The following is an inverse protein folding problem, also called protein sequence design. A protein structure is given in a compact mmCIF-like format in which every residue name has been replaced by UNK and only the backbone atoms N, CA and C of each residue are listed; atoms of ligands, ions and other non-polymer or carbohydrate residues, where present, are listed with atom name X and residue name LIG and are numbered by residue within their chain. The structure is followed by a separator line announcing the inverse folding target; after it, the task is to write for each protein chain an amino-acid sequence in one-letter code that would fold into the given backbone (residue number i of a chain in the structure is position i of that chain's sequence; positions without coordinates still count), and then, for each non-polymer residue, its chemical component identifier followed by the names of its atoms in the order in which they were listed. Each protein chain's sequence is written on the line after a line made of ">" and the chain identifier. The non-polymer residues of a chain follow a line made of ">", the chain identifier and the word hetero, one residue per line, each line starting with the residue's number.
data_IF_211885673754
#
_entry.id   IF_211885673754
#
_cell.length_a   1.000
_cell.length_b   1.000
_cell.length_c   1.000
_cell.angle_alpha   90.00
_cell.angle_beta   90.00
_cell.angle_gamma   90.00
#
_symmetry.space_group_name_H-M   'P 1'
#
loop_
_entity.id
_entity.type
_entity.pdbx_description
1 polymer ?
#
# COMPACT_ATOMS: atom_id res chain seq x y z
N UNK A 1 7.52 -13.44 20.35
CA UNK A 1 9.21 -14.24 21.02
C UNK A 1 8.33 -14.79 22.43
N UNK A 2 7.72 -13.37 23.37
CA UNK A 2 7.38 -13.43 25.16
C UNK A 2 6.53 -14.24 24.84
N UNK A 3 5.18 -14.42 23.92
CA UNK A 3 3.89 -14.76 24.02
C UNK A 3 4.11 -16.42 23.82
N UNK A 4 4.60 -16.82 22.93
CA UNK A 4 5.02 -18.27 22.61
C UNK A 4 5.89 -18.77 23.97
N UNK A 5 6.75 -18.02 24.28
CA UNK A 5 7.56 -18.83 25.64
C UNK A 5 6.43 -18.81 27.02
N UNK A 6 5.49 -17.91 27.29
CA UNK A 6 4.51 -18.00 28.04
C UNK A 6 3.44 -19.12 27.69
N UNK A 7 3.13 -19.33 26.58
CA UNK A 7 2.67 -20.26 26.13
C UNK A 7 2.94 -21.98 26.29
N UNK A 8 4.25 -21.96 25.99
CA UNK A 8 4.93 -23.19 26.34
C UNK A 8 4.87 -23.47 27.64
N UNK A 9 5.08 -22.16 28.83
CA UNK A 9 5.29 -22.39 30.32
C UNK A 9 3.87 -22.97 30.81
N UNK A 10 3.10 -22.70 30.05
CA UNK A 10 1.42 -22.64 30.68
C UNK A 10 0.57 -24.05 30.33
N UNK A 11 1.43 -24.19 28.58
CA UNK A 11 0.65 -25.69 28.69
C UNK A 11 1.94 -26.70 28.11
N UNK A 12 2.86 -27.22 29.63
CA UNK A 12 3.84 -27.92 29.44
C UNK A 12 3.36 -29.46 29.21
N UNK A 13 2.10 -29.99 29.10
CA UNK A 13 1.69 -30.85 28.53
C UNK A 13 1.76 -31.38 26.95
N UNK A 14 1.41 -30.04 26.58
CA UNK A 14 1.20 -29.83 25.05
C UNK A 14 2.72 -30.21 23.96
N UNK A 15 2.41 -30.71 22.97
CA UNK A 15 3.71 -30.36 21.61
C UNK A 15 3.58 -29.48 21.00
N UNK A 16 4.21 -28.70 21.13
CA UNK A 16 4.22 -27.66 19.72
C UNK A 16 4.62 -27.78 18.65
N UNK A 17 3.69 -27.78 17.32
CA UNK A 17 4.39 -28.33 16.30
C UNK A 17 4.19 -26.63 15.33
N UNK A 18 4.98 -26.36 14.52
CA UNK A 18 5.04 -25.41 13.43
C UNK A 18 3.46 -25.81 12.23
N UNK A 19 3.28 -24.97 11.99
CA UNK A 19 2.21 -25.02 11.25
C UNK A 19 1.87 -24.47 10.01
N UNK A 20 3.32 -23.69 9.91
CA UNK A 20 3.69 -22.42 8.73
C UNK A 20 2.79 -22.63 7.50
N UNK A 21 3.86 -24.09 7.29
CA UNK A 21 3.14 -24.88 5.55
C UNK A 21 2.22 -25.14 5.42
N UNK A 22 1.55 -25.19 6.32
CA UNK A 22 -0.07 -25.50 5.88
C UNK A 22 -1.13 -24.34 5.93
N UNK A 23 -0.61 -23.57 6.43
CA UNK A 23 -1.23 -22.21 6.44
C UNK A 23 -0.85 -21.69 5.42
N UNK A 24 0.56 -21.70 5.06
CA UNK A 24 0.85 -21.13 3.74
C UNK A 24 0.49 -21.23 2.27
N UNK A 25 0.31 -23.06 2.24
CA UNK A 25 -0.31 -23.82 1.45
C UNK A 25 -1.59 -23.64 0.96
N UNK A 26 -2.65 -23.31 2.33
CA UNK A 26 -4.11 -22.74 2.15
C UNK A 26 -4.44 -21.84 1.45
N UNK A 27 -3.52 -20.61 1.69
CA UNK A 27 -3.80 -19.20 1.28
C UNK A 27 -2.99 -18.86 -0.18
N UNK A 28 -1.88 -19.52 -0.62
CA UNK A 28 -1.04 -19.22 -1.66
C UNK A 28 -2.19 -19.37 -2.93
N UNK A 29 -3.11 -20.25 -2.88
CA UNK A 29 -4.09 -20.48 -4.16
C UNK A 29 -5.17 -20.08 -3.55
N UNK A 30 -5.85 -18.77 -3.98
CA UNK A 30 -7.32 -18.51 -4.01
C UNK A 30 -8.04 -19.00 -4.72
N UNK A 31 -9.52 -19.35 -4.02
CA UNK A 31 -10.45 -19.20 -4.36
C UNK A 31 -11.39 -18.35 -5.43
N UNK A 32 -12.16 -18.56 -6.14
CA UNK A 32 -12.76 -17.55 -6.61
C UNK A 32 -13.97 -16.14 -6.05
N UNK A 33 -14.24 -16.91 -4.87
CA UNK A 33 -14.85 -15.90 -3.92
C UNK A 33 -13.63 -15.14 -3.11
N UNK A 34 -12.68 -15.80 -3.18
CA UNK A 34 -11.81 -14.97 -2.29
C UNK A 34 -11.05 -14.02 -3.21
N UNK A 35 -10.84 -14.22 -4.44
CA UNK A 35 -10.45 -13.34 -5.56
C UNK A 35 -11.11 -11.99 -5.84
N UNK A 36 -12.84 -12.63 -6.06
CA UNK A 36 -13.89 -11.58 -5.89
C UNK A 36 -13.51 -10.37 -5.10
N UNK A 37 -13.40 -10.85 -3.46
CA UNK A 37 -13.34 -9.89 -2.35
C UNK A 37 -12.05 -9.10 -2.45
N UNK A 38 -10.79 -9.35 -3.07
CA UNK A 38 -9.44 -8.57 -3.84
C UNK A 38 -10.07 -7.53 -4.55
N UNK A 39 -10.39 -7.92 -5.33
CA UNK A 39 -11.42 -7.23 -6.89
C UNK A 39 -11.87 -6.32 -6.07
N UNK A 40 -12.78 -6.51 -5.39
CA UNK A 40 -13.68 -5.60 -4.81
C UNK A 40 -13.13 -4.31 -4.09
N UNK A 41 -11.85 -4.99 -3.31
CA UNK A 41 -11.04 -3.99 -2.28
C UNK A 41 -10.08 -3.56 -3.32
N UNK A 42 -9.51 -3.61 -4.05
CA UNK A 42 -8.68 -3.11 -5.37
C UNK A 42 -9.52 -2.29 -5.67
N UNK A 43 -10.90 -1.95 -6.50
CA UNK A 43 -11.38 -1.25 -7.23
C UNK A 43 -11.75 0.30 -6.25
N UNK A 44 -12.23 -0.74 -4.58
CA UNK A 44 -12.60 1.05 -3.73
C UNK A 44 -11.13 1.81 -3.83
N UNK A 45 -9.97 1.37 -3.81
CA UNK A 45 -8.69 1.61 -3.42
C UNK A 45 -8.20 2.42 -4.67
N UNK A 46 -8.24 1.57 -5.59
CA UNK A 46 -8.42 2.47 -7.28
C UNK A 46 -8.72 3.84 -7.31
N UNK A 47 -10.47 3.55 -7.19
CA UNK A 47 -11.53 4.58 -7.40
C UNK A 47 -11.17 5.97 -6.12
N UNK A 48 -10.92 5.80 -4.91
CA UNK A 48 -10.02 6.86 -4.10
C UNK A 48 -9.11 7.42 -4.44
N UNK A 49 -8.04 6.88 -5.01
CA UNK A 49 -6.67 7.22 -5.51
C UNK A 49 -7.00 7.88 -7.15
N UNK A 50 -8.05 7.60 -7.90
CA UNK A 50 -8.21 8.32 -9.25
C UNK A 50 -8.92 10.01 -9.07
N UNK A 51 -9.62 9.73 -7.75
CA UNK A 51 -10.16 10.73 -7.39
C UNK A 51 -9.83 12.00 -6.36
N UNK A 52 -8.68 11.41 -5.77
CA UNK A 52 -7.93 11.89 -4.69
C UNK A 52 -7.27 12.87 -4.58
N UNK A 53 -6.75 13.66 -6.14
CA UNK A 53 -6.51 14.99 -6.56
C UNK A 53 -7.52 16.03 -6.39
N UNK A 54 -9.10 15.68 -6.34
CA UNK A 54 -9.58 16.75 -6.41
C UNK A 54 -10.08 17.27 -4.63
N UNK A 55 -9.44 16.48 -4.04
CA UNK A 55 -9.78 16.85 -2.72
C UNK A 55 -8.49 17.39 -1.60
N UNK A 56 -7.58 17.48 -2.44
CA UNK A 56 -6.10 18.08 -1.99
C UNK A 56 -5.70 19.55 -2.58
N UNK A 57 -5.30 19.99 -1.84
CA UNK A 57 -4.74 21.26 -2.70
C UNK A 57 -2.85 22.01 -1.71
N UNK A 58 -2.44 22.59 -1.91
CA UNK A 58 -1.15 23.35 -1.65
C UNK A 58 -1.59 24.05 -0.33
N UNK A 59 -0.56 23.87 0.88
CA UNK A 59 -0.87 24.29 1.90
C UNK A 59 -1.65 23.49 3.08
N UNK A 60 -2.42 22.58 2.76
CA UNK A 60 -2.28 21.49 3.48
C UNK A 60 -1.15 20.06 4.24
N UNK A 61 -1.69 20.05 5.46
CA UNK A 61 -0.47 19.16 6.03
C UNK A 61 -1.00 17.74 5.67
N UNK A 62 0.64 17.19 5.90
CA UNK A 62 0.40 15.55 4.95
C UNK A 62 -0.63 14.71 6.56
N UNK A 63 -0.32 15.07 7.35
CA UNK A 63 -2.13 14.66 8.50
C UNK A 63 -3.02 15.17 7.99
N UNK A 64 -3.47 16.13 7.41
CA UNK A 64 -4.80 16.53 6.88
C UNK A 64 -5.13 15.88 6.06
N UNK A 65 -4.11 15.46 4.78
CA UNK A 65 -4.31 14.69 3.43
C UNK A 65 -4.53 13.20 3.75
N UNK A 66 -3.98 12.66 4.66
CA UNK A 66 -3.61 11.65 5.38
C UNK A 66 -5.28 11.41 5.86
N UNK A 67 -5.64 12.43 6.77
CA UNK A 67 -7.07 12.03 7.09
C UNK A 67 -8.06 12.12 6.43
N UNK A 68 -8.72 12.73 5.15
CA UNK A 68 -9.02 12.91 3.94
C UNK A 68 -8.95 11.48 3.19
N UNK A 69 -7.55 10.83 3.04
CA UNK A 69 -7.99 9.68 2.29
C UNK A 69 -8.97 8.85 3.47
N UNK A 70 -8.08 8.64 4.48
CA UNK A 70 -8.42 7.59 4.88
C UNK A 70 -10.56 7.55 5.35
N UNK A 71 -11.28 8.71 5.38
CA UNK A 71 -12.37 8.86 5.03
C UNK A 71 -12.89 8.64 4.04
N UNK A 72 -11.93 8.75 3.05
CA UNK A 72 -12.68 8.28 1.61
C UNK A 72 -12.86 7.10 1.34
N UNK A 73 -11.63 6.19 1.78
CA UNK A 73 -11.73 4.84 1.76
C UNK A 73 -12.71 4.36 2.37
N UNK A 74 -13.36 4.36 3.45
CA UNK A 74 -14.47 4.38 4.42
C UNK A 74 -15.62 4.44 3.97
N UNK A 75 -15.78 5.88 3.25
CA UNK A 75 -17.05 6.69 2.48
C UNK A 75 -17.14 5.25 1.42
N UNK A 76 -16.23 4.73 0.62
CA UNK A 76 -16.63 4.07 -0.69
C UNK A 76 -16.37 2.62 0.09
N UNK A 77 -16.55 2.09 1.32
CA UNK A 77 -17.06 0.71 1.97
C UNK A 77 -16.20 -0.26 2.43
N UNK A 78 -14.54 0.34 2.24
CA UNK A 78 -13.62 -0.29 3.05
C UNK A 78 -13.98 -0.55 4.62
N UNK A 79 -13.37 -1.33 4.84
CA UNK A 79 -13.47 -1.73 6.59
C UNK A 79 -12.57 -1.46 7.62
N UNK A 80 -11.28 -1.28 6.82
CA UNK A 80 -10.04 -0.48 7.87
C UNK A 80 -9.54 0.35 6.83
N UNK A 81 -8.26 1.18 7.31
CA UNK A 81 -7.12 1.64 7.28
C UNK A 81 -6.31 1.07 8.05
N UNK A 82 -5.33 0.10 7.55
CA UNK A 82 -4.46 -0.89 8.37
C UNK A 82 -2.87 0.15 8.57
N UNK A 83 -2.42 1.15 7.88
CA UNK A 83 -1.48 1.54 7.80
C UNK A 83 -1.69 2.93 6.63
N UNK A 84 -0.89 3.93 6.93
CA UNK A 84 -0.74 4.99 5.86
C UNK A 84 0.33 5.65 6.01
N UNK A 85 1.31 5.57 4.87
CA UNK A 85 2.24 6.42 4.94
C UNK A 85 2.22 7.61 3.88
N UNK A 86 2.75 8.53 4.54
CA UNK A 86 2.60 9.92 3.19
C UNK A 86 4.08 10.72 3.65
N UNK A 87 4.58 11.19 2.68
CA UNK A 87 5.73 11.72 2.46
C UNK A 87 5.40 12.80 1.43
N UNK A 88 5.85 14.20 1.90
CA UNK A 88 6.06 15.30 0.64
C UNK A 88 7.25 15.59 0.79
N UNK A 89 7.84 16.09 -1.00
CA UNK A 89 9.12 17.18 -1.07
C UNK A 89 9.12 17.62 -2.19
N UNK A 90 9.72 18.80 -2.25
CA UNK A 90 10.24 19.03 -2.93
C UNK A 90 11.30 18.47 -4.47
N UNK A 91 10.76 18.08 -5.23
CA UNK A 91 11.56 16.94 -6.26
C UNK A 91 11.79 15.81 -5.78
N UNK A 92 10.58 15.67 -4.62
CA UNK A 92 10.80 13.82 -3.98
C UNK A 92 10.86 13.80 -2.51
N UNK A 93 11.30 13.20 -1.96
CA UNK A 93 11.10 12.31 -0.51
C UNK A 93 12.25 11.74 -0.34
N UNK A 94 12.84 11.48 0.99
CA UNK A 94 13.96 10.67 1.66
C UNK A 94 13.36 9.15 2.03
N UNK A 95 12.24 9.46 2.45
CA UNK A 95 11.64 7.72 2.79
C UNK A 95 10.29 7.61 2.59
N UNK A 96 10.32 6.74 1.85
CA UNK A 96 8.67 6.26 1.75
C UNK A 96 7.87 5.37 2.42
N UNK A 97 8.58 5.28 4.08
CA UNK A 97 7.81 4.28 5.24
C UNK A 97 7.90 5.71 6.24
N UNK A 98 7.10 6.22 6.58
CA UNK A 98 7.30 7.60 7.47
C UNK A 98 5.54 7.78 7.62
N UNK A 99 5.25 8.19 8.96
CA UNK A 99 4.41 8.81 9.25
C UNK A 99 3.72 10.11 8.73
N UNK A 100 2.41 10.92 8.53
CA UNK A 100 3.01 11.67 8.18
C UNK A 100 2.80 12.77 9.25
N UNK A 101 3.29 14.09 8.74
CA UNK A 101 3.80 15.26 9.61
C UNK A 101 2.90 16.45 9.33
N UNK A 102 3.00 17.41 10.43
CA UNK A 102 2.65 18.80 10.24
C UNK A 102 3.30 19.67 8.74
N UNK A 103 4.07 19.05 8.23
CA UNK A 103 4.98 19.55 6.84
C UNK A 103 3.29 19.65 5.80
N UNK A 104 3.40 20.89 5.81
CA UNK A 104 2.76 21.17 4.66
C UNK A 104 3.24 21.42 2.99
N UNK A 105 2.10 20.95 2.09
CA UNK A 105 2.65 20.66 0.66
C UNK A 105 2.71 22.08 0.02
N UNK A 106 3.32 21.55 -0.82
CA UNK A 106 3.79 23.21 -1.37
C UNK A 106 3.72 23.31 -2.86
N UNK A 107 3.94 23.96 -3.63
CA UNK A 107 4.32 24.07 -5.45
C UNK A 107 5.33 23.49 -5.11
N UNK A 108 5.31 22.53 -6.53
CA UNK A 108 6.69 22.03 -6.45
C UNK A 108 7.21 20.59 -5.70
N UNK A 109 6.45 20.03 -4.77
CA UNK A 109 6.64 19.10 -4.13
C UNK A 109 6.19 17.93 -4.89
N UNK A 110 6.54 16.74 -4.35
CA UNK A 110 6.02 15.69 -4.77
C UNK A 110 5.50 14.51 -3.67
N UNK A 111 4.14 13.97 -3.15
CA UNK A 111 3.74 13.63 -2.58
C UNK A 111 3.69 11.79 -2.95
N UNK A 112 3.82 11.60 -1.67
CA UNK A 112 3.65 9.79 -2.16
C UNK A 112 2.39 9.69 -1.17
N UNK A 113 1.36 8.44 -1.36
CA UNK A 113 0.52 8.19 -0.25
C UNK A 113 0.77 6.62 -0.75
N UNK A 114 1.13 5.92 0.52
CA UNK A 114 1.46 4.42 0.54
C UNK A 114 0.60 3.83 1.28
N UNK A 115 -0.94 2.92 1.43
CA UNK A 115 -1.48 2.66 2.27
C UNK A 115 -2.09 0.85 1.89
N UNK A 116 -2.22 0.25 3.09
CA UNK A 116 -3.20 -0.57 2.73
C UNK A 116 -4.58 -0.78 3.30
N UNK A 117 -5.87 -1.14 3.16
CA UNK A 117 -7.05 -1.59 3.42
C UNK A 117 -7.59 -2.62 2.98
N UNK A 118 -8.87 -3.12 3.89
CA UNK A 118 -9.73 -4.36 4.36
C UNK A 118 -10.71 -3.86 3.84
N UNK A 119 -11.25 -5.49 3.01
CA UNK A 119 -12.87 -5.56 3.39
C UNK A 119 -12.77 -6.75 3.27
N UNK A 120 -14.03 -7.59 4.46
CA UNK A 120 -13.82 -9.09 4.58
C UNK A 120 -12.89 -9.65 4.53
N UNK A 121 -11.75 -9.01 5.81
CA UNK A 121 -10.68 -9.85 6.17
C UNK A 121 -9.44 -9.79 4.94
N UNK A 122 -9.94 -9.01 3.91
CA UNK A 122 -8.78 -9.23 2.61
C UNK A 122 -8.33 -7.89 2.40
N UNK A 123 -6.87 -8.15 1.91
CA UNK A 123 -6.22 -6.88 1.95
C UNK A 123 -5.66 -5.66 0.11
N UNK A 124 -5.96 -4.97 0.11
CA UNK A 124 -4.86 -4.33 -0.89
C UNK A 124 -3.76 -3.68 0.00
N UNK A 125 -2.85 -3.08 -1.21
CA UNK A 125 -1.69 -2.46 -0.78
C UNK A 125 -1.45 -1.64 -1.71
N UNK A 126 -1.49 -0.12 -2.06
CA UNK A 126 -1.92 0.43 -2.94
C UNK A 126 -0.18 1.79 -2.69
N UNK A 127 0.53 2.18 -3.65
CA UNK A 127 1.00 3.31 -3.36
C UNK A 127 1.00 4.58 -4.84
N UNK A 128 1.20 5.29 -4.50
CA UNK A 128 1.01 6.64 -5.75
C UNK A 128 1.66 7.96 -5.44
N UNK A 129 2.17 8.49 -6.14
CA UNK A 129 2.70 9.50 -6.05
C UNK A 129 2.03 10.38 -7.17
N UNK A 130 2.10 12.05 -6.51
CA UNK A 130 1.09 13.06 -6.96
C UNK A 130 2.25 14.40 -7.26
N UNK A 131 2.36 15.23 -8.16
CA UNK A 131 3.24 15.92 -8.22
C UNK A 131 2.30 17.45 -8.04
N UNK A 132 2.47 18.39 -7.57
CA UNK A 132 1.95 19.58 -7.19
C UNK A 132 2.79 20.83 -8.18
N UNK A 133 1.65 21.19 -9.02
CA UNK A 133 2.15 22.57 -10.02
C UNK A 133 3.26 22.21 -11.14
N UNK A 134 4.31 23.27 -10.82
CA UNK A 134 5.06 22.99 -11.53
C UNK A 134 6.41 21.84 -11.38
N UNK A 135 6.43 20.69 -11.51
CA UNK A 135 7.57 19.45 -10.48
C UNK A 135 8.56 19.59 -11.70
N UNK A 136 9.83 19.64 -11.35
CA UNK A 136 11.18 19.46 -11.89
C UNK A 136 11.02 18.24 -13.40
N UNK A 137 11.27 18.44 -14.30
CA UNK A 137 11.78 17.27 -15.11
C UNK A 137 12.42 15.71 -14.78
N UNK A 138 13.48 16.08 -14.00
CA UNK A 138 14.03 15.29 -12.81
C UNK A 138 13.11 14.24 -12.27
N UNK A 139 12.23 15.19 -11.65
CA UNK A 139 11.66 13.92 -10.99
C UNK A 139 10.54 13.68 -11.80
N UNK A 140 10.02 13.88 -12.83
CA UNK A 140 8.87 13.71 -14.19
C UNK A 140 10.11 12.16 -14.95
N UNK A 141 11.12 12.50 -15.10
CA UNK A 141 11.73 11.21 -15.94
C UNK A 141 11.90 10.26 -14.97
N UNK A 142 12.56 10.67 -13.82
CA UNK A 142 12.58 9.59 -12.29
C UNK A 142 11.10 8.22 -12.23
N UNK A 143 10.12 9.61 -12.11
CA UNK A 143 8.46 8.68 -12.19
C UNK A 143 8.54 7.96 -13.11
N UNK A 144 8.63 8.35 -14.82
CA UNK A 144 8.44 7.73 -15.98
C UNK A 144 9.06 6.66 -15.91
N UNK A 145 10.49 6.40 -15.71
CA UNK A 145 11.92 4.77 -15.53
C UNK A 145 11.14 4.33 -14.35
N UNK A 146 10.29 4.61 -13.35
CA UNK A 146 9.89 3.70 -12.13
C UNK A 146 8.56 3.20 -13.00
N UNK A 147 7.55 4.22 -13.37
CA UNK A 147 6.45 3.24 -14.27
C UNK A 147 7.01 2.43 -15.42
N UNK A 148 7.87 2.75 -16.66
CA UNK A 148 8.58 1.71 -17.51
C UNK A 148 8.69 -0.04 -16.57
N UNK A 149 9.20 0.29 -15.36
CA UNK A 149 9.95 -0.48 -14.98
C UNK A 149 8.61 -1.29 -14.28
N UNK A 150 7.94 -0.98 -13.53
CA UNK A 150 6.46 -1.54 -12.90
C UNK A 150 5.78 -2.66 -14.19
N UNK A 151 5.78 -1.66 -15.16
CA UNK A 151 4.93 -2.06 -16.76
C UNK A 151 5.76 -3.10 -16.94
N UNK A 152 7.12 -3.39 -17.20
CA UNK A 152 7.89 -4.51 -17.43
C UNK A 152 8.07 -6.19 -16.31
N UNK A 153 7.74 -5.59 -15.16
CA UNK A 153 7.87 -6.43 -14.30
C UNK A 153 6.20 -6.74 -14.00
N UNK A 154 5.10 -6.37 -14.62
CA UNK A 154 3.79 -6.77 -14.76
C UNK A 154 3.80 -7.83 -16.01
N UNK A 155 4.15 -7.19 -17.04
CA UNK A 155 4.37 -7.68 -18.10
C UNK A 155 5.28 -9.52 -17.87
N UNK A 156 5.84 -9.44 -17.53
CA UNK A 156 6.42 -10.84 -16.86
C UNK A 156 6.18 -11.19 -15.93
N UNK A 157 5.08 -10.99 -14.90
CA UNK A 157 4.25 -11.49 -14.11
C UNK A 157 3.21 -12.64 -14.63
N UNK A 158 3.95 -13.81 -15.08
CA UNK A 158 2.98 -14.62 -15.99
C UNK A 158 2.77 -16.05 -15.45
N UNK A 159 2.02 -17.14 -15.02
CA UNK A 159 2.27 -18.38 -15.41
C UNK A 159 2.99 -19.08 -15.62
N UNK A 160 4.43 -19.86 -14.73
CA UNK A 160 5.43 -20.43 -14.99
C UNK A 160 6.64 -19.35 -15.07
N UNK A 161 6.61 -18.34 -14.89
CA UNK A 161 7.72 -17.42 -14.48
C UNK A 161 8.22 -17.09 -12.91
N UNK A 162 9.62 -16.93 -12.77
CA UNK A 162 9.71 -17.13 -11.42
C UNK A 162 10.27 -15.58 -11.03
N UNK A 163 9.86 -15.44 -9.40
CA UNK A 163 10.29 -14.37 -8.92
C UNK A 163 11.15 -13.40 -9.43
N UNK A 164 12.52 -14.40 -9.95
CA UNK A 164 13.53 -13.54 -10.52
C UNK A 164 13.58 -13.02 -11.84
N UNK A 165 12.60 -13.73 -12.52
CA UNK A 165 11.77 -13.30 -14.01
C UNK A 165 11.22 -11.88 -13.58
N UNK A 166 10.57 -11.74 -12.73
CA UNK A 166 9.78 -10.24 -12.79
C UNK A 166 10.98 -9.36 -11.86
N UNK A 167 11.81 -9.97 -11.39
CA UNK A 167 12.32 -8.92 -10.23
C UNK A 167 13.94 -7.91 -11.36
N UNK A 168 14.16 -8.73 -12.55
CA UNK A 168 15.16 -8.58 -13.33
C UNK A 168 14.48 -7.96 -14.88
#
# INVERSE_FOLDING_TARGET
>A
INDFDTLRKNLSNCNFINASEIIWQLRIIKSPEEIKKIKKIISIASNVFDNFPHYIHVGMTEIEICNIFKKELLNNGADHTLYMSCASGKDGYDQIICDPTEKKLHNGDILIIDTGTTLDGYFCDFDRNYGFGSISSESEKAYCTLWEATESGLDKAKPGATCSDVSN
#
